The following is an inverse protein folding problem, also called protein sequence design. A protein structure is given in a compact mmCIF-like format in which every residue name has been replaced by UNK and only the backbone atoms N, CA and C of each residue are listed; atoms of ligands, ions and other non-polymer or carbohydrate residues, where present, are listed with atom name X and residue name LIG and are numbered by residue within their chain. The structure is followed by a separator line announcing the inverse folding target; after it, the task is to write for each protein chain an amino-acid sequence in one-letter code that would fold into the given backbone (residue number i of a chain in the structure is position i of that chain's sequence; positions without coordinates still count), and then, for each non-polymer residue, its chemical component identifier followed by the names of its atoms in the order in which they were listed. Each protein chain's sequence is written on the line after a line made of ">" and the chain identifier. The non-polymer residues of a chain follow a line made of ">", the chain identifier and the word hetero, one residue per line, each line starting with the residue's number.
data_IF_507067710008
#
_entry.id   IF_507067710008
#
_cell.length_a   1.000
_cell.length_b   1.000
_cell.length_c   1.000
_cell.angle_alpha   90.00
_cell.angle_beta   90.00
_cell.angle_gamma   90.00
#
_symmetry.space_group_name_H-M   'P 1'
#
loop_
_entity.id
_entity.type
_entity.pdbx_description
1 polymer ?
#
# COMPACT_ATOMS: atom_id res chain seq x y z
N UNK A 1 -3.63 15.25 0.01
CA UNK A 1 -4.34 15.37 -0.93
C UNK A 1 -5.06 13.80 -1.18
N UNK A 2 -4.85 12.81 -1.22
CA UNK A 2 -5.30 11.51 -0.85
C UNK A 2 -5.91 11.14 0.08
N UNK A 3 -5.40 10.91 0.91
CA UNK A 3 -6.08 10.82 2.33
C UNK A 3 -7.58 11.54 2.59
N UNK A 4 -7.37 13.07 2.00
CA UNK A 4 -8.62 13.76 2.48
C UNK A 4 -9.76 13.18 1.31
N UNK A 5 -9.14 12.87 0.43
CA UNK A 5 -10.57 12.16 -0.44
C UNK A 5 -10.91 11.26 -0.33
N UNK A 6 -9.64 10.25 0.44
CA UNK A 6 -10.48 9.20 0.98
C UNK A 6 -11.54 8.89 2.47
N UNK A 7 -11.00 9.92 3.13
CA UNK A 7 -11.58 10.81 4.66
C UNK A 7 -12.88 11.00 4.15
N UNK A 8 -13.52 11.55 3.02
CA UNK A 8 -14.31 12.48 2.40
C UNK A 8 -15.13 11.18 1.57
N UNK A 9 -15.27 9.85 1.87
CA UNK A 9 -15.71 8.76 1.31
C UNK A 9 -15.70 8.33 0.01
N UNK A 10 -14.23 9.17 -0.72
CA UNK A 10 -14.39 8.88 -2.30
C UNK A 10 -13.39 7.73 -2.46
N UNK A 11 -13.85 6.95 -3.10
CA UNK A 11 -13.24 5.46 -3.38
C UNK A 11 -11.85 5.70 -4.26
N UNK A 12 -10.94 6.29 -3.97
CA UNK A 12 -9.80 6.57 -4.99
C UNK A 12 -8.73 5.74 -4.84
N UNK A 13 -8.42 4.42 -6.02
CA UNK A 13 -7.63 3.54 -5.88
C UNK A 13 -5.96 4.53 -6.46
N UNK A 14 -5.17 3.98 -5.81
CA UNK A 14 -3.76 3.97 -6.22
C UNK A 14 -3.24 3.00 -7.28
N UNK A 15 -2.71 3.94 -8.21
CA UNK A 15 -1.50 3.09 -9.14
C UNK A 15 -0.07 4.33 -9.14
N UNK A 16 0.41 3.66 -9.20
CA UNK A 16 1.85 4.29 -9.55
C UNK A 16 2.59 4.16 -10.42
N UNK A 17 3.72 4.88 -11.67
CA UNK A 17 4.30 4.73 -12.36
C UNK A 17 5.94 5.93 -12.84
N UNK A 18 6.64 5.13 -13.20
CA UNK A 18 7.82 6.12 -13.01
C UNK A 18 7.86 6.68 -13.81
N UNK A 19 6.99 7.59 -14.68
CA UNK A 19 6.95 8.65 -15.59
C UNK A 19 8.51 9.24 -16.25
N UNK A 20 8.90 7.76 -16.56
CA UNK A 20 10.30 7.80 -17.04
C UNK A 20 10.95 8.65 -18.42
N UNK A 21 11.42 9.15 -18.35
CA UNK A 21 12.10 10.15 -19.83
C UNK A 21 13.47 10.35 -19.34
N UNK A 22 14.03 9.81 -20.07
CA UNK A 22 15.98 9.36 -20.38
C UNK A 22 16.02 9.59 -21.47
N UNK A 23 16.70 10.58 -22.00
CA UNK A 23 18.03 10.01 -23.26
C UNK A 23 17.95 8.91 -23.58
N UNK A 24 18.23 8.13 -24.42
CA UNK A 24 19.33 6.91 -24.78
C UNK A 24 20.16 7.10 -24.08
N UNK A 25 20.56 6.27 -23.01
CA UNK A 25 21.95 5.52 -23.00
C UNK A 25 22.63 6.30 -21.68
N UNK A 26 21.38 7.19 -21.41
CA UNK A 26 22.15 8.02 -19.98
C UNK A 26 20.79 7.76 -18.84
N UNK A 27 21.33 6.72 -18.33
CA UNK A 27 20.41 6.69 -16.76
C UNK A 27 20.79 8.05 -16.00
N UNK A 28 20.21 8.73 -16.11
CA UNK A 28 20.59 10.29 -14.76
C UNK A 28 19.56 10.73 -13.85
N UNK A 29 18.33 9.98 -14.42
CA UNK A 29 17.23 10.16 -13.28
C UNK A 29 17.01 9.52 -11.71
N UNK A 30 16.46 10.49 -10.72
CA UNK A 30 16.29 9.77 -9.20
C UNK A 30 15.44 8.56 -9.31
N UNK A 31 14.63 8.74 -9.96
CA UNK A 31 13.82 7.55 -10.51
C UNK A 31 13.82 7.15 -11.74
N UNK A 32 14.15 5.72 -11.73
CA UNK A 32 14.86 4.26 -12.42
C UNK A 32 13.13 4.03 -13.00
N UNK A 33 13.45 3.61 -14.32
CA UNK A 33 11.97 3.12 -14.99
C UNK A 33 11.83 1.99 -14.28
N UNK A 34 10.38 1.80 -14.31
CA UNK A 34 9.69 0.73 -12.91
C UNK A 34 9.45 1.30 -11.50
N UNK A 35 10.10 2.60 -11.07
CA UNK A 35 10.41 3.08 -9.85
C UNK A 35 9.12 4.70 -9.72
N UNK A 36 8.38 4.30 -9.46
CA UNK A 36 7.16 3.17 -8.20
C UNK A 36 6.84 2.29 -8.85
N UNK A 37 6.80 1.28 -8.86
CA UNK A 37 6.07 -0.02 -9.26
C UNK A 37 4.79 -0.53 -9.08
N UNK A 38 3.95 -0.44 -9.61
CA UNK A 38 2.32 -1.08 -9.67
C UNK A 38 2.62 -2.85 -9.34
N UNK A 39 2.12 -3.52 -8.45
CA UNK A 39 2.01 -4.99 -8.47
C UNK A 39 0.29 -4.58 -8.71
N UNK A 40 0.29 -5.88 -9.44
CA UNK A 40 -1.44 -6.02 -9.75
C UNK A 40 -1.67 -7.52 -9.54
N UNK A 41 -2.74 -7.90 -8.40
CA UNK A 41 -3.07 -9.30 -8.25
C UNK A 41 -4.24 -9.61 -9.06
N UNK A 42 -3.75 -10.53 -9.95
CA UNK A 42 -4.81 -10.84 -11.08
C UNK A 42 -5.48 -12.17 -11.13
N UNK A 43 -6.55 -12.64 -11.07
CA UNK A 43 -6.73 -13.76 -11.53
C UNK A 43 -6.46 -14.65 -12.53
N UNK A 44 -6.48 -13.98 -13.71
CA UNK A 44 -5.89 -14.85 -15.15
C UNK A 44 -4.44 -13.10 -15.23
N UNK A 45 -3.67 -13.62 -15.92
CA UNK A 45 -2.53 -13.01 -16.57
C UNK A 45 -2.94 -12.98 -18.13
N UNK A 46 -4.13 -11.91 -18.23
CA UNK A 46 -4.35 -11.38 -19.44
C UNK A 46 -4.63 -9.97 -19.70
N UNK A 47 -4.50 -9.18 -20.63
CA UNK A 47 -4.53 -7.99 -20.93
C UNK A 47 -5.74 -7.82 -19.80
N UNK A 48 -7.00 -8.06 -20.04
CA UNK A 48 -8.12 -7.78 -19.56
C UNK A 48 -8.15 -7.92 -17.99
N UNK A 49 -7.55 -9.28 -17.72
CA UNK A 49 -7.23 -9.95 -16.16
C UNK A 49 -6.76 -8.50 -15.40
N UNK A 50 -5.45 -8.04 -16.28
CA UNK A 50 -4.92 -6.76 -16.00
C UNK A 50 -5.47 -5.50 -15.35
N UNK A 51 -6.52 -5.49 -16.14
CA UNK A 51 -7.16 -4.12 -16.87
C UNK A 51 -8.23 -4.11 -15.36
N UNK A 52 -8.88 -5.40 -15.36
CA UNK A 52 -10.39 -5.43 -14.35
C UNK A 52 -9.52 -5.30 -12.51
N UNK A 53 -8.41 -6.13 -12.78
CA UNK A 53 -7.54 -5.83 -11.64
C UNK A 53 -7.08 -4.55 -10.83
N UNK A 54 -6.83 -3.53 -11.66
CA UNK A 54 -6.72 -2.55 -11.56
C UNK A 54 -7.78 -1.01 -11.26
N UNK A 55 -8.50 -1.79 -12.21
CA UNK A 55 -10.11 -1.08 -11.98
C UNK A 55 -10.65 -1.46 -10.75
N UNK A 56 -10.43 -2.70 -10.06
CA UNK A 56 -11.24 -3.37 -8.67
C UNK A 56 -10.41 -2.64 -7.80
N UNK A 57 -8.64 -2.06 -7.81
CA UNK A 57 -7.94 -1.41 -7.10
C UNK A 57 -7.62 -2.70 -6.14
N UNK A 58 -7.39 -3.62 -6.97
CA UNK A 58 -6.15 -5.13 -6.46
C UNK A 58 -4.92 -4.51 -6.92
N UNK A 59 -4.55 -3.43 -6.31
CA UNK A 59 -2.97 -3.17 -6.72
C UNK A 59 -2.11 -2.55 -5.30
N UNK A 60 -1.18 -2.59 -5.19
CA UNK A 60 -0.13 -2.05 -4.59
C UNK A 60 0.78 -1.43 -5.31
N UNK A 61 1.64 -0.85 -4.46
CA UNK A 61 2.41 0.46 -4.86
C UNK A 61 3.77 0.02 -4.18
N UNK A 62 4.93 -0.18 -4.67
CA UNK A 62 6.37 -0.49 -4.30
C UNK A 62 7.41 0.62 -4.82
N UNK A 63 7.79 0.75 -3.62
CA UNK A 63 9.15 2.12 -4.24
C UNK A 63 10.10 1.73 -5.71
N UNK A 64 10.51 0.72 -5.92
CA UNK A 64 11.16 -0.27 -6.77
C UNK A 64 10.42 -1.65 -6.97
N UNK A 65 10.70 -1.87 -8.21
CA UNK A 65 10.50 -3.55 -8.80
C UNK A 65 10.84 -4.78 -7.85
N UNK A 66 12.18 -4.42 -7.26
CA UNK A 66 12.73 -5.20 -6.57
C UNK A 66 12.54 -5.04 -5.17
N UNK A 67 11.61 -4.45 -4.74
CA UNK A 67 11.22 -3.69 -3.21
C UNK A 67 10.39 -4.65 -2.56
N UNK A 68 9.73 -4.20 -1.36
CA UNK A 68 8.95 -5.22 -0.46
C UNK A 68 7.81 -4.62 -1.27
N UNK A 69 6.65 -5.97 -1.16
CA UNK A 69 5.50 -5.79 -1.82
C UNK A 69 4.33 -6.26 0.62
N UNK A 70 3.41 -5.64 -0.04
CA UNK A 70 2.50 -5.25 0.64
C UNK A 70 1.17 -5.88 0.45
N UNK A 71 0.24 -6.64 0.60
CA UNK A 71 -1.21 -6.82 0.80
C UNK A 71 -2.15 -6.12 2.19
N UNK A 72 -3.40 -5.92 1.94
CA UNK A 72 -4.73 -5.98 3.02
C UNK A 72 -5.51 -6.73 2.35
N UNK A 73 -6.19 -6.96 3.45
CA UNK A 73 -7.35 -8.04 3.77
C UNK A 73 -7.84 -7.25 4.96
N UNK A 74 -9.31 -7.81 5.35
CA UNK A 74 -10.13 -7.45 6.69
C UNK A 74 -11.12 -8.82 6.87
N UNK A 75 -11.50 -9.12 7.84
CA UNK A 75 -12.64 -9.51 8.04
C UNK A 75 -13.22 -8.88 9.27
N UNK A 76 -14.74 -9.33 9.31
CA UNK A 76 -15.83 -8.79 10.37
C UNK A 76 -16.38 -9.19 11.23
N UNK A 77 -16.18 -9.20 12.35
CA UNK A 77 -16.59 -9.58 13.86
C UNK A 77 -16.35 -10.66 14.10
N UNK A 78 -14.92 -11.25 13.93
CA UNK A 78 -14.10 -11.90 14.27
C UNK A 78 -13.95 -13.19 13.99
N UNK A 79 -15.18 -13.57 12.93
CA UNK A 79 -15.17 -14.84 12.01
C UNK A 79 -14.47 -14.96 11.21
N UNK A 80 -14.32 -16.15 10.93
CA UNK A 80 -14.08 -16.78 9.30
C UNK A 80 -15.25 -16.31 8.11
N UNK A 81 -15.35 -15.31 7.75
CA UNK A 81 -16.19 -14.39 6.75
C UNK A 81 -15.54 -14.33 5.88
N UNK A 82 -16.17 -14.04 4.48
CA UNK A 82 -15.11 -13.74 3.37
C UNK A 82 -14.60 -13.14 3.66
N UNK A 83 -13.00 -12.93 3.34
CA UNK A 83 -12.12 -11.60 3.93
C UNK A 83 -12.61 -10.62 2.38
N UNK A 84 -12.36 -9.51 2.75
CA UNK A 84 -12.74 -8.38 1.72
C UNK A 84 -11.22 -7.80 1.73
N UNK A 85 -10.78 -7.50 0.46
CA UNK A 85 -9.15 -7.40 -0.04
C UNK A 85 -8.77 -5.96 -0.15
N UNK A 86 -8.12 -5.31 0.09
CA UNK A 86 -7.61 -4.02 -0.94
C UNK A 86 -8.54 -3.81 -2.08
N UNK A 87 -8.88 -2.28 -2.11
CA UNK A 87 -9.57 -2.05 -3.31
C UNK A 87 -11.00 -2.12 -3.33
N UNK A 88 -11.65 -3.10 -2.33
CA UNK A 88 -12.86 -3.36 -2.21
C UNK A 88 -13.70 -2.87 -1.28
N UNK A 89 -14.41 -2.51 -1.24
CA UNK A 89 -15.62 -1.92 -0.25
C UNK A 89 -16.71 -3.02 0.53
N UNK A 90 -16.62 -2.56 1.69
CA UNK A 90 -17.58 -3.44 2.86
C UNK A 90 -18.54 -2.73 3.64
N UNK A 91 -19.95 -2.76 3.72
CA UNK A 91 -20.79 -2.52 4.54
C UNK A 91 -20.59 -2.93 5.77
N UNK A 92 -20.87 -2.83 6.91
CA UNK A 92 -20.54 -3.66 8.14
C UNK A 92 -21.47 -2.81 9.05
N UNK A 93 -22.23 -3.20 10.05
CA UNK A 93 -23.37 -3.01 11.05
C UNK A 93 -22.62 -2.12 12.07
N UNK A 94 -23.73 -1.34 12.65
CA UNK A 94 -23.10 -0.05 13.78
C UNK A 94 -22.24 -0.76 14.59
N UNK A 95 -21.49 -0.45 15.17
CA UNK A 95 -20.48 -0.81 16.30
C UNK A 95 -19.61 -2.45 16.28
N UNK A 96 -19.22 -2.52 14.53
CA UNK A 96 -18.89 -3.60 14.39
C UNK A 96 -17.48 -3.28 14.52
N UNK A 97 -16.24 -4.16 14.47
CA UNK A 97 -15.14 -4.10 14.49
C UNK A 97 -14.47 -4.69 13.64
N UNK A 98 -13.69 -4.25 13.00
CA UNK A 98 -12.72 -4.78 11.74
C UNK A 98 -11.46 -5.31 12.41
N UNK A 99 -11.43 -6.72 11.92
CA UNK A 99 -9.35 -6.82 11.83
C UNK A 99 -9.23 -6.98 10.59
N UNK A 100 -8.18 -6.24 10.37
CA UNK A 100 -7.43 -6.42 9.09
C UNK A 100 -5.83 -6.76 9.21
N UNK A 101 -5.57 -7.12 8.27
CA UNK A 101 -3.88 -7.93 8.22
C UNK A 101 -3.16 -7.72 6.87
N UNK A 102 -2.13 -6.95 7.54
CA UNK A 102 -0.97 -6.65 6.39
C UNK A 102 -0.11 -7.38 6.01
N UNK A 103 -0.07 -8.41 4.74
CA UNK A 103 1.15 -8.69 4.45
C UNK A 103 2.06 -8.48 3.72
N UNK A 104 3.38 -8.58 4.59
CA UNK A 104 4.51 -8.06 3.52
C UNK A 104 5.67 -9.06 3.36
N UNK A 105 5.82 -9.07 2.27
CA UNK A 105 7.26 -9.86 1.93
C UNK A 105 8.15 -8.56 1.60
N UNK A 106 9.74 -9.56 1.67
CA UNK A 106 11.09 -8.96 1.62
C UNK A 106 11.11 -7.44 2.56
N UNK A 107 10.53 -6.89 3.60
CA UNK A 107 9.76 -5.85 4.31
C UNK A 107 11.29 -5.35 5.32
N UNK A 108 11.65 -6.71 4.99
CA UNK A 108 12.89 -6.66 6.63
C UNK A 108 13.75 -5.07 7.04
N UNK A 109 13.83 -4.87 8.37
CA UNK A 109 14.11 -3.72 8.51
C UNK A 109 13.36 -2.37 8.31
N UNK A 110 11.98 -2.20 7.87
CA UNK A 110 11.46 -1.69 7.57
C UNK A 110 9.86 -1.88 8.45
N UNK A 111 9.75 -0.24 8.63
CA UNK A 111 8.15 -0.36 9.82
C UNK A 111 6.77 -0.78 8.97
N UNK A 112 5.71 -1.95 9.05
CA UNK A 112 5.00 -1.25 8.57
C UNK A 112 3.66 -0.72 9.58
N UNK A 113 3.04 0.16 9.08
CA UNK A 113 1.98 0.88 9.50
C UNK A 113 0.70 0.95 9.01
N UNK A 114 -0.58 0.95 9.98
CA UNK A 114 -1.65 1.16 9.85
C UNK A 114 -2.11 2.23 9.10
N UNK A 115 -2.95 3.05 8.49
CA UNK A 115 -3.81 4.56 8.29
C UNK A 115 -5.22 4.00 8.15
N UNK A 116 -5.74 4.73 9.43
CA UNK A 116 -6.92 4.57 10.12
C UNK A 116 -7.97 5.73 9.72
N UNK A 117 -8.21 6.36 8.60
CA UNK A 117 -8.95 7.71 8.15
C UNK A 117 -7.93 9.42 8.34
N UNK A 118 -6.81 8.80 8.02
CA UNK A 118 -5.72 9.31 7.90
C UNK A 118 -4.53 9.28 9.22
N UNK A 119 -4.81 8.38 10.38
CA UNK A 119 -4.38 8.86 11.49
C UNK A 119 -3.39 7.18 11.35
N UNK A 120 -2.28 7.10 11.67
CA UNK A 120 -1.13 6.39 11.92
C UNK A 120 -1.47 5.31 13.14
N UNK A 121 -1.78 3.72 12.91
CA UNK A 121 -2.14 3.18 13.65
C UNK A 121 -1.13 1.63 13.80
N UNK A 122 -0.27 1.00 15.03
CA UNK A 122 0.68 0.09 15.23
C UNK A 122 1.62 0.12 14.49
N UNK A 123 2.67 0.91 14.12
CA UNK A 123 3.69 0.99 13.30
C UNK A 123 4.50 -0.14 14.49
N UNK A 124 5.01 -1.14 13.59
CA UNK A 124 6.30 -2.31 13.71
C UNK A 124 6.77 -2.68 13.27
N UNK A 125 8.00 -3.02 13.44
CA UNK A 125 9.18 -3.91 12.96
C UNK A 125 8.71 -5.34 11.99
N UNK A 126 9.29 -5.14 10.82
CA UNK A 126 9.21 -6.32 10.06
C UNK A 126 10.71 -7.25 10.10
N UNK A 127 10.56 -8.32 10.67
CA UNK A 127 11.69 -8.50 11.30
C UNK A 127 12.15 -10.46 10.31
N UNK A 128 10.95 -10.55 9.51
CA UNK A 128 11.08 -11.89 8.37
C UNK A 128 10.58 -11.87 7.05
N UNK A 129 10.95 -12.37 5.89
CA UNK A 129 10.77 -12.45 5.09
C UNK A 129 9.45 -12.30 4.31
N UNK A 130 8.76 -12.84 5.17
CA UNK A 130 7.12 -13.06 4.90
C UNK A 130 6.33 -12.79 6.37
N UNK A 131 5.78 -11.63 6.37
CA UNK A 131 5.34 -11.46 7.69
C UNK A 131 3.95 -10.61 7.93
N UNK A 132 2.98 -11.13 8.34
CA UNK A 132 1.58 -10.31 8.36
C UNK A 132 1.53 -9.85 9.73
N UNK A 133 0.53 -9.00 10.18
CA UNK A 133 0.53 -7.55 10.89
C UNK A 133 -1.23 -7.59 10.88
N UNK A 134 -1.59 -7.74 12.42
CA UNK A 134 -3.10 -7.43 12.76
C UNK A 134 -3.33 -6.20 13.11
N UNK A 135 -4.31 -5.58 12.70
CA UNK A 135 -5.10 -4.16 13.57
C UNK A 135 -6.56 -4.36 14.14
N UNK A 136 -6.95 -4.68 14.82
CA UNK A 136 -8.53 -4.77 15.25
C UNK A 136 -8.79 -2.71 15.69
N UNK A 137 -9.88 -2.68 14.58
CA UNK A 137 -10.00 -1.38 15.15
C UNK A 137 -11.78 -1.18 14.93
N UNK A 138 -11.98 -0.27 15.58
CA UNK A 138 -14.00 0.11 15.28
C UNK A 138 -13.27 0.28 14.07
N UNK A 139 -14.88 0.75 12.73
CA UNK A 139 -15.49 1.18 12.07
C UNK A 139 -14.62 2.27 11.50
N UNK A 140 -14.22 2.41 10.43
CA UNK A 140 -13.52 3.43 9.69
C UNK A 140 -14.27 4.13 8.30
N UNK A 141 -13.90 5.05 7.72
CA UNK A 141 -14.14 5.44 6.27
C UNK A 141 -13.05 4.60 5.17
N UNK A 142 -11.76 4.77 5.82
CA UNK A 142 -11.35 3.69 4.97
C UNK A 142 -9.94 3.47 6.05
N UNK A 143 -9.49 2.06 5.22
CA UNK A 143 -8.11 1.57 5.82
C UNK A 143 -7.15 1.41 5.03
N UNK A 144 -5.71 1.38 5.07
CA UNK A 144 -4.74 0.92 4.01
C UNK A 144 -3.50 0.80 5.10
N UNK A 145 -2.34 0.07 4.51
CA UNK A 145 -1.42 -0.09 5.20
C UNK A 145 -0.29 0.42 4.45
N UNK A 146 0.65 0.99 5.16
CA UNK A 146 1.96 1.54 4.10
C UNK A 146 3.28 0.86 4.89
N UNK A 147 4.84 0.74 4.73
CA UNK A 147 5.49 0.46 4.88
C UNK A 147 6.67 1.56 4.49
N UNK A 148 7.43 2.26 5.81
CA UNK A 148 8.23 2.90 5.70
C UNK A 148 9.76 2.24 6.52
N UNK A 149 10.50 3.46 5.92
CA UNK A 149 11.96 3.40 6.61
C UNK A 149 12.88 4.58 5.69
N UNK A 150 14.07 4.39 6.56
CA UNK A 150 15.03 5.58 5.76
C UNK A 150 15.81 4.86 4.30
N UNK A 151 15.55 5.65 3.38
CA UNK A 151 16.56 5.49 2.26
C UNK A 151 17.69 5.57 2.33
N UNK A 152 17.74 3.82 2.10
CA UNK A 152 19.80 3.73 1.75
C UNK A 152 20.60 4.72 1.13
N UNK A 153 21.48 5.47 1.19
CA UNK A 153 22.71 5.84 0.91
C UNK A 153 23.17 5.45 -0.63
N UNK A 154 23.30 4.54 -0.38
CA UNK A 154 23.36 3.63 -2.13
C UNK A 154 22.43 3.51 -2.76
N UNK A 155 21.07 4.02 -2.88
CA UNK A 155 20.12 3.87 -3.38
C UNK A 155 19.87 5.43 -4.05
N UNK A 156 20.44 6.42 -3.35
CA UNK A 156 20.49 7.75 -3.85
C UNK A 156 21.66 7.55 -5.24
N UNK A 157 21.00 8.12 -6.81
CA UNK A 157 21.78 8.70 -7.88
C UNK A 157 23.54 9.32 -7.13
N UNK A 158 24.20 9.52 -7.99
CA UNK A 158 25.70 10.26 -7.83
C UNK A 158 25.24 11.58 -7.73
N UNK A 159 24.35 12.06 -8.44
CA UNK A 159 24.02 13.39 -8.58
C UNK A 159 22.99 14.32 -7.13
N UNK A 160 22.25 13.35 -6.66
CA UNK A 160 21.19 13.53 -5.49
C UNK A 160 22.11 14.87 -4.39
N UNK A 161 21.53 15.27 -4.11
CA UNK A 161 21.36 16.65 -3.27
C UNK A 161 22.02 16.07 -1.67
N UNK A 162 23.54 16.38 -1.35
CA UNK A 162 23.55 15.58 0.04
C UNK A 162 22.60 15.95 1.26
N UNK A 163 22.25 17.12 1.14
CA UNK A 163 21.51 17.40 2.42
C UNK A 163 19.92 16.92 2.48
N UNK A 164 19.81 15.61 1.55
CA UNK A 164 18.52 15.22 0.72
C UNK A 164 18.00 14.34 2.31
N UNK A 165 16.76 14.58 2.90
CA UNK A 165 16.12 13.75 3.81
C UNK A 165 15.92 12.51 3.27
N UNK A 166 16.45 11.33 3.66
CA UNK A 166 16.02 9.57 3.88
C UNK A 166 15.03 9.51 4.45
N UNK A 167 14.76 10.21 5.50
CA UNK A 167 13.70 9.25 6.76
C UNK A 167 12.51 9.53 6.25
N UNK A 168 12.06 8.17 6.68
CA UNK A 168 10.27 7.74 6.92
C UNK A 168 9.76 7.96 5.01
N UNK A 169 11.10 7.60 4.28
CA UNK A 169 10.25 7.02 3.16
C UNK A 169 9.25 5.64 2.64
N UNK A 170 8.46 5.68 2.08
CA UNK A 170 7.56 5.06 1.55
C UNK A 170 8.08 3.79 0.91
N UNK A 171 8.68 2.83 1.64
CA UNK A 171 8.51 1.41 0.30
C UNK A 171 7.51 0.75 0.01
N UNK A 172 6.37 0.50 0.28
CA UNK A 172 5.08 -0.01 -0.02
C UNK A 172 4.45 0.93 0.56
N UNK A 173 3.38 0.43 -0.54
CA UNK A 173 1.70 1.16 0.08
C UNK A 173 0.61 0.01 -0.50
N UNK A 174 -0.30 -0.03 0.03
CA UNK A 174 -1.78 -1.20 0.15
C UNK A 174 -2.70 0.02 -0.65
N UNK A 175 -3.36 -0.53 -1.76
CA UNK A 175 -5.03 0.20 -1.69
C UNK A 175 -5.83 -0.03 -0.10
N UNK A 176 -6.63 1.35 -0.11
CA UNK A 176 -7.47 1.07 0.73
C UNK A 176 -8.35 0.13 0.85
N UNK A 177 -9.35 -0.30 2.04
CA UNK A 177 -10.36 -0.69 2.02
C UNK A 177 -11.27 -0.29 2.29
N UNK A 178 -12.58 0.24 1.55
CA UNK A 178 -13.66 0.92 1.53
C UNK A 178 -14.69 0.39 2.67
N UNK A 179 -15.11 1.35 3.68
CA UNK A 179 -15.78 0.92 4.75
C UNK A 179 -17.05 1.78 4.92
N UNK A 180 -18.05 1.52 4.69
CA UNK A 180 -19.52 2.17 5.48
C UNK A 180 -20.30 1.23 6.19
N UNK A 181 -20.77 2.37 7.25
CA UNK A 181 -22.16 1.90 8.46
C UNK A 181 -22.84 1.59 7.76
N UNK A 182 -23.74 0.07 7.76
CA UNK A 182 -25.32 -0.12 7.85
C UNK A 182 -25.94 0.52 8.73
N UNK A 183 -27.28 0.89 7.74
CA UNK A 183 -28.51 1.20 8.55
C UNK A 183 -29.14 0.56 9.99
#
# INVERSE_FOLDING_TARGET
>A
LWDHLLASGKQVRAVGGSDYHCPAGADTNLLRLGQPTTWVQVKERSHQGIFDAIQAGRTSISAQHSGPRIALTATIGGGAEQAVAMGEAVTVAQGAALSVTATVWDGGGFTVQFIVDGVIKAPQHVTAAEQSFTLTTPVATYIRAELIGDLPADQLPADAPTNRDRRGWRWALSNPIFISQGA
#
